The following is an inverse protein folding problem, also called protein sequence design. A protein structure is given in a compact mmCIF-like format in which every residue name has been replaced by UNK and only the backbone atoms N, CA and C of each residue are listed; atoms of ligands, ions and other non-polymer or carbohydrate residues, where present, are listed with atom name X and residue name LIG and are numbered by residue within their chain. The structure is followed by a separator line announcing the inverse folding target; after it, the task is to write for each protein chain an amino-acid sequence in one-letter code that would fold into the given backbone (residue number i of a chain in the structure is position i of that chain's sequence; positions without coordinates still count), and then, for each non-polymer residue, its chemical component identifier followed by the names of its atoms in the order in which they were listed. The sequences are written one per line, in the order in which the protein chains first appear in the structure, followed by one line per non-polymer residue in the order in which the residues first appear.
data_IF_880942804862
#
_entry.id   IF_880942804862
#
_cell.length_a   1.000
_cell.length_b   1.000
_cell.length_c   1.000
_cell.angle_alpha   90.00
_cell.angle_beta   90.00
_cell.angle_gamma   90.00
#
_symmetry.space_group_name_H-M   'P 1'
#
loop_
_entity.id
_entity.type
_entity.pdbx_description
1 polymer ?
#
# COMPACT_ATOMS: atom_id res chain seq x y z
N UNK A 1 -16.05 9.13 -12.15
CA UNK A 1 -15.72 8.62 -11.00
C UNK A 1 -14.15 8.27 -11.08
N UNK A 2 -13.38 8.67 -10.48
CA UNK A 2 -11.74 8.84 -10.47
C UNK A 2 -11.06 7.42 -9.68
N UNK A 3 -10.55 6.67 -10.05
CA UNK A 3 -9.62 5.47 -9.93
C UNK A 3 -8.39 5.69 -9.58
N UNK A 4 -7.66 5.17 -8.75
CA UNK A 4 -6.10 5.27 -8.34
C UNK A 4 -5.22 3.92 -8.48
N UNK A 5 -4.72 3.02 -8.97
CA UNK A 5 -3.75 2.13 -8.79
C UNK A 5 -2.50 2.97 -7.86
N UNK A 6 -2.05 2.46 -7.24
CA UNK A 6 -0.96 2.84 -6.57
C UNK A 6 0.38 2.50 -6.28
N UNK A 7 1.29 2.77 -6.59
CA UNK A 7 2.71 2.29 -6.44
C UNK A 7 2.57 1.17 -4.90
N UNK A 8 3.44 0.59 -4.79
CA UNK A 8 4.12 -0.37 -4.02
C UNK A 8 4.90 0.66 -2.75
N UNK A 9 5.50 1.26 -3.03
CA UNK A 9 5.90 2.36 -2.10
C UNK A 9 5.20 3.13 -1.30
N UNK A 10 4.11 3.68 -2.42
CA UNK A 10 2.86 4.29 -1.64
C UNK A 10 1.99 4.10 -0.47
N UNK A 11 2.08 2.91 -0.92
CA UNK A 11 1.09 1.28 -0.25
C UNK A 11 1.81 1.43 1.20
N UNK A 12 3.50 1.29 0.92
CA UNK A 12 4.10 1.21 2.49
C UNK A 12 3.91 1.97 3.18
N UNK A 13 4.32 3.68 2.82
CA UNK A 13 4.41 4.58 3.40
C UNK A 13 2.73 4.62 4.15
N UNK A 14 1.91 4.56 3.45
CA UNK A 14 0.79 4.80 3.74
C UNK A 14 0.00 3.74 4.94
N UNK A 15 0.53 2.45 5.03
CA UNK A 15 0.57 1.80 6.47
C UNK A 15 1.56 2.07 7.55
N UNK A 16 2.22 2.60 6.77
CA UNK A 16 3.19 2.46 8.66
C UNK A 16 3.13 4.34 8.79
N UNK A 17 2.16 4.90 8.32
CA UNK A 17 1.59 6.33 8.24
C UNK A 17 2.98 7.25 8.40
N UNK A 18 4.02 7.05 7.38
CA UNK A 18 5.09 7.85 7.29
C UNK A 18 4.93 9.04 7.33
N UNK A 19 5.81 10.06 7.55
CA UNK A 19 5.66 11.24 7.39
C UNK A 19 6.60 12.02 5.70
N UNK A 20 7.26 10.37 5.41
CA UNK A 20 7.14 11.08 3.85
C UNK A 20 6.44 11.05 2.77
N UNK A 21 4.82 10.86 3.15
CA UNK A 21 3.71 10.50 2.78
C UNK A 21 3.75 12.31 2.31
N UNK A 22 3.33 12.91 1.12
CA UNK A 22 3.41 13.96 1.06
C UNK A 22 1.81 13.77 1.35
N UNK A 23 1.45 15.28 1.69
CA UNK A 23 -0.09 15.62 2.49
C UNK A 23 -1.17 15.45 0.93
N UNK A 24 -0.38 16.57 -0.39
CA UNK A 24 -0.66 16.75 -1.62
C UNK A 24 -1.77 15.22 -1.87
N UNK A 25 -0.64 13.74 -1.30
CA UNK A 25 -1.00 12.79 -1.77
C UNK A 25 -2.07 12.02 -1.19
N UNK A 26 -1.81 12.32 0.10
CA UNK A 26 -2.79 12.01 1.04
C UNK A 26 -4.23 12.32 0.34
N UNK A 27 -4.70 13.81 0.37
CA UNK A 27 -5.14 14.45 -0.22
C UNK A 27 -5.96 13.82 -1.54
N UNK A 28 -5.08 13.36 -2.43
CA UNK A 28 -5.23 13.09 -3.66
C UNK A 28 -6.38 11.75 -3.43
N UNK A 29 -6.03 10.78 -2.70
CA UNK A 29 -6.47 9.56 -2.48
C UNK A 29 -7.52 9.70 -2.15
N UNK A 30 -7.88 10.10 -0.48
CA UNK A 30 -9.26 10.64 0.06
C UNK A 30 -10.07 11.13 -1.06
N UNK A 31 -9.85 12.09 -1.81
CA UNK A 31 -10.87 12.22 -3.17
C UNK A 31 -10.90 11.24 -4.47
N UNK A 32 -10.27 9.94 -4.66
CA UNK A 32 -10.47 9.67 -5.21
C UNK A 32 -11.38 8.13 -5.06
N UNK A 33 -12.78 7.91 -5.39
CA UNK A 33 -13.68 6.73 -5.08
C UNK A 33 -12.80 5.10 -5.14
N UNK A 34 -11.87 5.12 -5.85
CA UNK A 34 -11.91 3.46 -5.54
C UNK A 34 -10.07 3.40 -5.93
N UNK A 35 -9.51 3.31 -4.77
CA UNK A 35 -8.03 2.56 -4.97
C UNK A 35 -7.66 1.67 -4.39
N UNK A 36 -6.94 1.18 -5.84
CA UNK A 36 -6.07 -0.06 -6.16
C UNK A 36 -4.99 -0.86 -5.51
N UNK A 37 -4.49 -1.52 -5.18
CA UNK A 37 -3.32 -2.06 -4.98
C UNK A 37 -3.04 -3.05 -5.79
N UNK A 38 -1.96 -3.46 -6.63
CA UNK A 38 -1.26 -4.82 -7.37
C UNK A 38 -1.41 -5.71 -6.81
N UNK A 39 -1.52 -7.01 -6.96
CA UNK A 39 -1.11 -8.22 -6.31
C UNK A 39 0.17 -8.72 -6.24
N UNK A 40 0.53 -7.86 -7.46
CA UNK A 40 2.47 -8.04 -7.89
C UNK A 40 3.37 -7.25 -6.79
N UNK A 41 2.69 -6.26 -6.17
CA UNK A 41 2.81 -5.64 -5.06
C UNK A 41 3.51 -6.34 -3.60
N UNK A 42 2.56 -7.03 -3.24
CA UNK A 42 2.44 -7.94 -1.74
C UNK A 42 3.43 -9.08 -2.36
N UNK A 43 3.25 -9.81 -3.70
CA UNK A 43 4.49 -10.89 -3.75
C UNK A 43 6.02 -9.78 -3.39
N UNK A 44 6.47 -8.69 -4.32
CA UNK A 44 7.44 -7.97 -4.21
C UNK A 44 8.12 -7.33 -2.30
N UNK A 45 6.68 -7.53 -1.83
CA UNK A 45 6.78 -7.06 -0.26
C UNK A 45 7.26 -8.01 0.15
N UNK A 46 6.79 -9.31 0.32
CA UNK A 46 6.90 -10.59 1.08
C UNK A 46 8.47 -10.95 0.65
N UNK A 47 8.77 -10.90 -1.12
CA UNK A 47 10.24 -11.41 -1.35
C UNK A 47 11.44 -10.02 -0.28
N UNK A 48 11.37 -8.83 -0.78
CA UNK A 48 11.85 -7.67 0.15
C UNK A 48 12.18 -7.73 1.18
N UNK A 49 10.66 -8.43 2.53
CA UNK A 49 10.85 -8.90 3.99
C UNK A 49 11.79 -9.99 3.53
N UNK A 50 11.59 -11.36 3.39
CA UNK A 50 12.11 -11.67 3.58
C UNK A 50 13.83 -11.65 3.26
N UNK A 51 14.49 -10.97 2.09
CA UNK A 51 15.44 -10.50 2.23
C UNK A 51 16.66 -9.93 2.89
N UNK A 52 15.63 -9.02 3.86
CA UNK A 52 16.23 -8.44 4.76
C UNK A 52 16.44 -6.87 4.40
N UNK A 53 15.63 -6.33 2.36
CA UNK A 53 15.99 -5.31 2.01
C UNK A 53 15.16 -4.19 2.33
N UNK A 54 13.59 -4.92 3.32
CA UNK A 54 12.36 -4.29 3.68
C UNK A 54 12.35 -4.28 5.04
N UNK A 55 12.10 -3.46 5.86
CA UNK A 55 11.54 -3.72 7.31
C UNK A 55 10.28 -3.24 7.68
N UNK A 56 9.43 -3.40 7.89
CA UNK A 56 8.14 -3.08 7.99
C UNK A 56 8.03 -2.89 9.83
N UNK A 57 7.47 -2.31 10.50
CA UNK A 57 7.33 -1.96 11.72
C UNK A 57 6.13 -2.35 12.37
N UNK A 58 5.25 -2.76 11.50
CA UNK A 58 3.74 -3.11 11.45
C UNK A 58 3.67 -4.51 11.33
N UNK A 59 2.90 -5.49 11.60
CA UNK A 59 2.25 -6.55 10.81
C UNK A 59 1.66 -6.78 10.32
N UNK A 60 1.85 -6.70 8.71
CA UNK A 60 0.93 -6.64 8.00
C UNK A 60 -0.01 -8.15 7.76
N UNK A 61 -0.86 -7.85 7.66
CA UNK A 61 -2.05 -8.80 7.83
C UNK A 61 -2.87 -8.81 6.46
N UNK A 62 -3.01 -9.64 5.32
CA UNK A 62 -3.54 -9.81 4.30
C UNK A 62 -4.86 -10.31 4.62
N UNK A 63 -6.03 -9.83 4.66
CA UNK A 63 -7.42 -9.92 5.18
C UNK A 63 -8.43 -9.98 3.43
N UNK A 64 -8.38 -11.04 3.17
CA UNK A 64 -8.95 -11.46 1.80
C UNK A 64 -10.40 -11.38 2.18
N UNK A 65 -11.42 -10.40 1.56
CA UNK A 65 -12.69 -10.58 1.80
C UNK A 65 -13.14 -11.90 0.88
N UNK A 66 -13.64 -12.68 1.57
CA UNK A 66 -14.26 -14.05 0.46
C UNK A 66 -15.12 -13.16 -0.28
N UNK A 67 -15.73 -12.92 -1.39
CA UNK A 67 -16.72 -12.83 -2.27
C UNK A 67 -17.71 -13.54 -2.23
N UNK A 68 -18.62 -14.32 -1.64
CA UNK A 68 -19.25 -14.86 -1.45
C UNK A 68 -20.33 -14.26 -2.73
#
# INVERSE_FOLDING_TARGET
MKSALIDTHVFIWLAEDDPILPVSLRDSLENTDNVFVSIASFWEISIKVKIGKLSLCSEMTMTQKDWD
#
